data_IF_091863040841
#
_entry.id   IF_091863040841
#
_cell.length_a   1.000
_cell.length_b   1.000
_cell.length_c   1.000
_cell.angle_alpha   90.00
_cell.angle_beta   90.00
_cell.angle_gamma   90.00
#
_symmetry.space_group_name_H-M   'P 1'
#
loop_
_entity.id
_entity.type
_entity.pdbx_description
1 polymer ?
#
# COMPACT_ATOMS: atom_id res chain seq x y z
N UNK A 1 30.69 5.29 -19.33
CA UNK A 1 30.08 5.71 -17.73
C UNK A 1 28.66 6.01 -18.89
N UNK A 2 27.57 4.98 -18.47
CA UNK A 2 26.03 4.79 -19.18
C UNK A 2 25.49 4.43 -17.90
N UNK A 3 24.22 5.10 -17.02
CA UNK A 3 23.91 4.90 -16.64
C UNK A 3 22.25 4.78 -17.03
N UNK A 4 21.87 3.82 -17.79
CA UNK A 4 20.15 3.48 -18.42
C UNK A 4 19.37 3.45 -17.02
N UNK A 5 18.48 3.84 -17.05
CA UNK A 5 17.78 3.59 -16.15
C UNK A 5 17.08 2.03 -16.40
N UNK A 6 17.30 1.77 -15.45
CA UNK A 6 16.68 0.14 -14.95
C UNK A 6 14.88 -0.11 -14.51
N UNK A 7 14.72 -0.07 -16.06
CA UNK A 7 13.04 0.10 -16.33
C UNK A 7 12.35 -1.15 -14.98
N UNK A 8 11.49 -0.27 -14.35
CA UNK A 8 10.61 -1.11 -13.16
C UNK A 8 9.60 -1.28 -14.26
N UNK A 9 9.20 -2.45 -14.76
CA UNK A 9 8.20 -2.75 -15.23
C UNK A 9 6.53 -2.50 -14.78
N UNK A 10 6.16 -1.17 -15.07
CA UNK A 10 5.04 -0.59 -14.80
C UNK A 10 4.03 -0.73 -16.17
N UNK A 11 3.54 -1.60 -16.53
CA UNK A 11 2.28 -1.63 -17.55
C UNK A 11 2.71 -2.62 -18.36
N UNK A 12 1.30 -3.70 -18.34
CA UNK A 12 1.09 -4.63 -19.02
C UNK A 12 1.34 -6.18 -18.70
N UNK A 13 0.75 -6.83 -18.37
CA UNK A 13 0.38 -8.12 -18.68
C UNK A 13 1.78 -8.94 -17.90
N UNK A 14 1.61 -10.11 -17.35
CA UNK A 14 2.00 -11.26 -16.99
C UNK A 14 0.74 -12.10 -16.99
N UNK A 15 0.55 -12.82 -18.28
CA UNK A 15 -0.33 -14.23 -18.42
C UNK A 15 0.99 -15.26 -18.50
N UNK A 16 0.64 -15.37 -16.86
CA UNK A 16 1.62 -17.07 -16.76
C UNK A 16 -0.10 -17.59 -15.96
N UNK A 17 0.18 -18.40 -16.52
CA UNK A 17 -1.43 -19.40 -15.76
C UNK A 17 -0.78 -20.67 -14.27
N UNK A 18 -0.35 -20.00 -13.92
CA UNK A 18 0.45 -20.51 -12.58
C UNK A 18 0.45 -19.37 -11.51
N UNK A 19 0.36 -18.04 -11.67
CA UNK A 19 0.32 -17.02 -10.80
C UNK A 19 -1.09 -16.46 -9.94
N UNK A 20 -2.17 -16.89 -10.32
CA UNK A 20 -3.62 -16.74 -10.19
C UNK A 20 -4.18 -17.82 -8.72
N UNK A 21 -3.94 -17.81 -7.72
CA UNK A 21 -4.71 -18.20 -6.86
C UNK A 21 -4.51 -18.29 -5.32
N UNK A 22 -3.47 -17.23 -5.17
CA UNK A 22 -2.60 -16.79 -4.09
C UNK A 22 -2.28 -14.77 -4.14
N UNK A 23 -2.72 -14.40 -4.88
CA UNK A 23 -2.16 -12.78 -5.00
C UNK A 23 -1.33 -12.42 -4.86
N UNK A 24 -0.45 -11.79 -5.91
CA UNK A 24 0.73 -11.14 -6.40
C UNK A 24 0.85 -10.81 -5.14
N UNK A 25 2.16 -11.53 -4.13
CA UNK A 25 2.79 -10.66 -2.86
C UNK A 25 3.27 -9.22 -2.78
N UNK A 26 3.80 -9.04 -4.31
CA UNK A 26 4.03 -7.86 -4.43
C UNK A 26 3.26 -6.36 -4.35
N UNK A 27 1.72 -6.95 -4.77
CA UNK A 27 0.73 -5.56 -4.67
C UNK A 27 0.55 -5.85 -3.60
N UNK A 28 0.47 -6.70 -3.01
CA UNK A 28 0.11 -6.67 -1.07
C UNK A 28 1.24 -5.58 -0.17
N UNK A 29 2.24 -5.74 -0.93
CA UNK A 29 3.34 -4.90 -0.13
C UNK A 29 3.58 -3.86 -0.64
N UNK A 30 3.52 -3.32 -2.02
CA UNK A 30 2.88 -2.29 -2.17
C UNK A 30 1.52 -1.65 -2.09
N UNK A 31 0.73 -1.78 -1.83
CA UNK A 31 -0.29 -1.56 -1.05
C UNK A 31 -0.33 -1.17 0.35
N UNK A 32 0.51 -1.99 1.28
CA UNK A 32 1.12 -1.82 2.11
C UNK A 32 1.65 -0.39 2.82
N UNK A 33 2.80 -0.41 1.56
CA UNK A 33 3.82 0.60 1.59
C UNK A 33 3.13 2.17 1.40
N UNK A 34 1.95 2.15 0.53
CA UNK A 34 1.28 2.99 0.09
C UNK A 34 0.38 3.37 1.58
N UNK A 35 -0.36 2.51 2.03
CA UNK A 35 -1.12 2.95 3.28
C UNK A 35 -0.22 3.46 4.24
N UNK A 36 1.01 2.99 4.43
CA UNK A 36 2.28 3.55 5.27
C UNK A 36 2.75 5.16 5.05
N UNK A 37 2.83 4.94 3.70
CA UNK A 37 2.95 6.43 3.66
C UNK A 37 1.69 7.60 3.55
N UNK A 38 0.29 7.26 3.16
CA UNK A 38 -0.44 7.75 3.77
C UNK A 38 -0.76 7.98 5.27
N UNK A 39 -0.53 7.27 6.14
CA UNK A 39 -0.26 7.30 7.57
C UNK A 39 0.80 7.89 7.83
N UNK A 40 2.10 8.33 7.67
CA UNK A 40 2.82 9.47 7.80
C UNK A 40 2.39 9.99 7.23
N UNK A 41 1.35 10.99 6.20
CA UNK A 41 1.36 12.47 6.16
C UNK A 41 0.03 12.28 6.46
N UNK A 42 -0.79 11.96 7.15
CA UNK A 42 -2.47 11.57 8.14
C UNK A 42 -2.19 12.86 9.46
N UNK A 43 -1.00 13.18 9.89
CA UNK A 43 -0.59 14.61 10.80
C UNK A 43 -1.54 15.49 10.02
N UNK A 44 -1.01 15.96 8.55
CA UNK A 44 -1.36 16.88 7.22
C UNK A 44 -2.60 16.64 6.94
N UNK A 45 -3.47 15.69 6.78
CA UNK A 45 -4.35 15.57 6.30
C UNK A 45 -5.49 15.30 6.72
N UNK A 46 -6.62 16.68 6.71
CA UNK A 46 -8.05 16.62 7.74
C UNK A 46 -8.82 16.04 6.90
N UNK A 47 -9.93 14.96 7.24
CA UNK A 47 -10.73 14.73 6.95
C UNK A 47 -11.54 13.38 7.06
N UNK A 48 -13.18 13.05 7.24
CA UNK A 48 -13.20 11.66 7.33
C UNK A 48 -12.48 10.72 7.70
N UNK A 49 -12.09 9.94 6.68
CA UNK A 49 -11.03 9.28 6.51
C UNK A 49 -9.41 9.35 8.01
N UNK A 50 -9.01 10.64 7.71
CA UNK A 50 -8.21 10.20 8.87
C UNK A 50 -8.74 10.89 9.92
N UNK A 51 -9.56 10.98 10.60
CA UNK A 51 -10.66 11.06 11.75
C UNK A 51 -10.54 9.39 12.19
N UNK A 52 -10.68 8.81 11.08
CA UNK A 52 -11.04 7.44 11.52
C UNK A 52 -9.99 6.39 11.73
N UNK A 53 -8.88 7.11 10.94
CA UNK A 53 -7.33 6.30 11.07
C UNK A 53 -7.10 6.97 12.45
N UNK A 54 -6.81 7.80 12.81
CA UNK A 54 -6.31 8.37 13.97
C UNK A 54 -7.28 7.87 15.23
N UNK A 55 -8.64 7.42 14.94
CA UNK A 55 -9.24 6.50 15.85
C UNK A 55 -8.91 4.79 15.88
N UNK A 56 -8.59 4.53 15.18
CA UNK A 56 -7.99 3.41 14.96
C UNK A 56 -6.51 3.12 15.50
N UNK A 57 -5.88 4.03 15.44
CA UNK A 57 -4.47 3.76 15.80
C UNK A 57 -4.47 4.23 17.41
N UNK A 58 -5.46 5.30 17.69
CA UNK A 58 -5.55 4.94 19.72
C UNK A 58 -5.75 3.53 19.95
N UNK A 59 -6.53 2.36 19.18
CA UNK A 59 -6.92 1.32 19.54
C UNK A 59 -5.99 0.46 19.21
N UNK A 60 -5.31 0.56 18.28
CA UNK A 60 -4.45 -0.57 17.87
C UNK A 60 -3.28 -0.30 16.78
N UNK A 61 -2.49 -1.32 16.92
CA UNK A 61 -1.14 -0.85 15.84
C UNK A 61 -1.14 -0.69 14.84
N UNK A 62 0.02 0.74 14.42
CA UNK A 62 -0.29 0.91 13.26
C UNK A 62 0.05 0.03 11.95
N UNK A 63 0.57 -1.28 12.01
CA UNK A 63 0.73 -2.20 11.24
C UNK A 63 -0.47 -2.56 10.87
N UNK A 64 -1.50 -2.47 11.68
CA UNK A 64 -2.71 -3.43 11.72
C UNK A 64 -3.95 -2.02 11.07
N UNK A 65 -3.54 -1.37 11.38
CA UNK A 65 -4.65 -0.02 10.23
C UNK A 65 -3.72 0.27 8.87
N UNK A 66 -2.68 0.58 9.20
CA UNK A 66 -2.17 -0.15 7.61
C UNK A 66 -2.63 -1.29 6.88
N UNK A 67 -2.90 -2.45 7.21
CA UNK A 67 -3.43 -3.26 6.77
C UNK A 67 -4.86 -3.27 6.61
N UNK A 68 -5.72 -2.66 7.25
CA UNK A 68 -6.93 -2.42 6.77
C UNK A 68 -6.78 -1.38 5.96
N UNK A 69 -6.28 -0.40 5.94
CA UNK A 69 -6.56 0.56 4.74
C UNK A 69 -5.84 0.04 3.20
N UNK A 70 -4.71 -0.61 2.90
CA UNK A 70 -4.47 -1.52 1.99
C UNK A 70 -5.27 -2.55 1.84
N UNK A 71 -6.63 -2.89 2.39
CA UNK A 71 -7.40 -4.03 1.98
C UNK A 71 -8.57 -2.67 1.27
N UNK A 72 -9.17 -1.78 1.89
CA UNK A 72 -9.86 -0.85 1.58
C UNK A 72 -9.74 0.44 0.57
N UNK A 73 -9.14 0.14 -0.33
CA UNK A 73 -8.47 0.85 -1.45
C UNK A 73 -8.52 -0.50 -2.73
#
# INVERSE_FOLDING_TARGET
>A
MGLVPRQYCTGGKPTLLGISKRGNKNLRRLRVQCARAFMMRLEHQHGRRAEWIQAQLSKKHSNVVACALARAC
#
